data_IF_021278356116
#
_entry.id   IF_021278356116
#
_cell.length_a   1.000
_cell.length_b   1.000
_cell.length_c   1.000
_cell.angle_alpha   90.00
_cell.angle_beta   90.00
_cell.angle_gamma   90.00
#
_symmetry.space_group_name_H-M   'P 1'
#
loop_
_entity.id
_entity.type
_entity.pdbx_description
1 polymer ?
#
# COMPACT_ATOMS: atom_id res chain seq x y z
N UNK A 1 0.81 27.80 -22.26
CA UNK A 1 0.81 28.07 -23.59
C UNK A 1 1.89 27.26 -24.01
N UNK A 2 1.20 25.79 -24.83
CA UNK A 2 2.41 25.19 -25.24
C UNK A 2 2.95 25.90 -26.57
N UNK A 3 4.65 25.99 -26.19
CA UNK A 3 5.41 26.55 -27.34
C UNK A 3 5.30 25.66 -28.45
N UNK A 4 4.86 26.33 -29.74
CA UNK A 4 4.48 25.71 -31.07
C UNK A 4 6.25 25.32 -31.55
N UNK A 5 6.48 24.20 -32.10
CA UNK A 5 8.16 23.92 -32.46
C UNK A 5 8.25 24.85 -33.46
N UNK A 6 9.60 24.79 -33.67
CA UNK A 6 9.90 25.74 -35.23
C UNK A 6 9.83 24.92 -36.33
N UNK A 7 10.06 23.84 -36.58
CA UNK A 7 9.77 22.40 -37.28
C UNK A 7 8.00 22.46 -38.05
N UNK A 8 7.36 22.85 -36.98
CA UNK A 8 5.78 22.84 -37.15
C UNK A 8 5.41 24.16 -38.01
N UNK A 9 6.16 25.27 -37.16
CA UNK A 9 6.33 26.86 -38.50
C UNK A 9 7.22 26.69 -39.79
N UNK A 10 8.30 26.30 -39.97
CA UNK A 10 8.76 25.45 -41.26
C UNK A 10 7.78 24.92 -42.11
N UNK A 11 7.38 23.43 -41.47
CA UNK A 11 6.45 22.70 -42.35
C UNK A 11 5.57 23.41 -42.71
N UNK A 12 4.52 24.95 -41.94
CA UNK A 12 3.00 25.44 -42.48
C UNK A 12 3.97 26.65 -43.58
N UNK A 13 4.87 27.17 -43.31
CA UNK A 13 5.60 27.89 -43.87
C UNK A 13 6.06 27.50 -45.43
N UNK A 14 6.43 26.38 -45.54
CA UNK A 14 7.02 25.82 -46.75
C UNK A 14 5.64 25.56 -47.81
N UNK A 15 4.48 24.82 -46.95
CA UNK A 15 3.56 24.59 -47.72
C UNK A 15 2.74 26.24 -48.12
N UNK A 16 2.48 27.36 -47.06
CA UNK A 16 2.35 28.65 -47.56
C UNK A 16 3.06 29.31 -48.96
N UNK A 17 4.04 28.81 -48.71
CA UNK A 17 5.42 28.86 -49.82
C UNK A 17 4.76 28.40 -51.44
N UNK A 18 4.49 27.14 -51.13
CA UNK A 18 4.38 25.68 -52.01
C UNK A 18 2.83 26.43 -53.04
N UNK A 19 2.04 26.76 -52.36
CA UNK A 19 0.46 27.84 -52.42
C UNK A 19 0.61 28.90 -53.22
N UNK A 20 1.87 29.87 -52.61
CA UNK A 20 1.73 31.15 -53.07
C UNK A 20 3.01 31.39 -54.46
N UNK A 21 3.84 29.88 -54.60
CA UNK A 21 4.02 29.77 -56.18
C UNK A 21 3.39 29.58 -57.48
N UNK A 22 2.56 28.89 -57.07
CA UNK A 22 0.93 28.29 -57.76
C UNK A 22 0.62 29.42 -57.99
N UNK A 23 0.12 30.57 -56.98
CA UNK A 23 -0.40 31.43 -57.52
C UNK A 23 -0.38 32.25 -58.31
N UNK A 24 1.03 32.69 -58.06
CA UNK A 24 2.09 33.53 -58.73
C UNK A 24 2.04 32.88 -60.56
N UNK A 25 2.42 31.74 -60.42
CA UNK A 25 2.97 30.94 -62.07
C UNK A 25 1.75 31.28 -62.74
N UNK A 26 1.19 30.54 -62.34
CA UNK A 26 -0.64 30.79 -62.81
C UNK A 26 -1.17 31.76 -63.73
N UNK A 27 -0.63 32.78 -63.20
CA UNK A 27 -0.68 34.30 -64.18
C UNK A 27 0.56 34.68 -64.93
N UNK A 28 1.21 33.88 -64.96
CA UNK A 28 2.55 34.27 -65.61
C UNK A 28 2.46 33.83 -66.99
N UNK A 29 2.93 35.21 -67.81
CA UNK A 29 2.79 34.62 -69.18
C UNK A 29 3.92 33.57 -70.22
N UNK A 30 4.65 32.73 -69.01
CA UNK A 30 6.05 31.48 -69.24
C UNK A 30 5.03 30.58 -69.13
N UNK A 31 3.27 30.17 -68.56
CA UNK A 31 2.79 29.01 -68.23
C UNK A 31 1.18 29.30 -68.38
N UNK A 32 0.37 30.69 -68.80
CA UNK A 32 -0.95 30.89 -69.29
C UNK A 32 -0.82 32.30 -70.29
N UNK A 33 -1.44 32.11 -71.42
CA UNK A 33 -1.34 33.29 -72.64
C UNK A 33 -2.20 34.32 -71.58
N UNK A 34 -3.42 33.91 -70.77
CA UNK A 34 -4.23 34.65 -70.43
C UNK A 34 -5.37 34.84 -71.69
N UNK A 35 -5.64 33.75 -72.54
CA UNK A 35 -6.26 33.83 -73.83
C UNK A 35 -8.18 33.53 -73.35
N UNK A 36 -7.70 32.65 -71.84
CA UNK A 36 -8.98 31.74 -71.41
C UNK A 36 -9.13 30.08 -72.13
N UNK A 37 -8.36 29.72 -73.12
CA UNK A 37 -8.28 28.61 -73.80
C UNK A 37 -6.90 28.18 -72.85
N UNK A 38 -7.50 26.63 -73.04
CA UNK A 38 -5.92 25.91 -72.84
C UNK A 38 -5.32 25.23 -73.70
N UNK A 39 -3.97 25.50 -73.38
CA UNK A 39 -3.03 25.23 -74.16
C UNK A 39 -2.60 24.54 -73.71
N UNK A 40 -2.14 22.83 -74.62
CA UNK A 40 -1.44 21.59 -73.78
C UNK A 40 -0.20 22.36 -73.03
N UNK A 41 0.83 22.85 -74.34
CA UNK A 41 2.12 23.00 -73.65
C UNK A 41 2.73 23.77 -72.88
N UNK A 42 1.89 25.12 -72.66
CA UNK A 42 1.86 26.32 -71.42
C UNK A 42 1.45 24.81 -70.27
N UNK A 43 0.15 24.36 -70.19
CA UNK A 43 -0.17 23.52 -69.18
C UNK A 43 0.97 22.34 -68.48
N UNK A 44 1.60 21.75 -69.87
CA UNK A 44 2.61 21.05 -69.27
C UNK A 44 4.03 21.37 -68.68
N UNK A 45 4.29 22.83 -68.91
CA UNK A 45 5.02 22.94 -68.26
C UNK A 45 4.76 23.84 -66.95
N UNK A 46 3.56 24.07 -66.77
CA UNK A 46 3.27 24.54 -65.39
C UNK A 46 3.07 23.12 -64.51
N UNK A 47 2.40 22.42 -65.04
CA UNK A 47 2.79 20.61 -64.52
C UNK A 47 3.84 20.36 -64.00
N UNK A 48 4.86 20.51 -65.14
CA UNK A 48 6.49 20.34 -64.55
C UNK A 48 7.06 21.11 -63.34
N UNK A 49 6.50 22.62 -63.39
CA UNK A 49 7.34 23.49 -62.17
C UNK A 49 6.61 23.04 -60.69
N UNK A 50 4.93 22.59 -61.05
CA UNK A 50 4.56 22.10 -59.72
C UNK A 50 4.92 20.91 -59.52
N UNK A 51 5.28 19.77 -60.26
CA UNK A 51 6.15 18.36 -60.08
C UNK A 51 7.38 18.57 -59.44
N UNK A 52 7.85 19.27 -59.92
CA UNK A 52 9.64 19.80 -60.11
C UNK A 52 9.79 20.76 -58.80
N UNK A 53 9.19 21.43 -58.22
CA UNK A 53 9.32 22.55 -57.43
C UNK A 53 8.43 22.73 -56.38
N UNK A 54 7.40 22.51 -56.54
CA UNK A 54 6.14 22.71 -55.85
C UNK A 54 5.74 21.39 -54.40
N UNK A 55 5.75 20.45 -55.48
CA UNK A 55 5.51 18.89 -54.65
C UNK A 55 6.65 18.64 -53.95
N UNK A 56 7.94 18.84 -54.61
CA UNK A 56 9.16 18.69 -53.29
C UNK A 56 8.82 19.82 -51.72
N UNK A 57 8.28 20.90 -52.11
CA UNK A 57 7.83 21.95 -50.84
C UNK A 57 6.91 20.98 -49.87
N UNK A 58 5.78 20.83 -51.03
CA UNK A 58 4.63 20.27 -50.16
C UNK A 58 5.20 18.61 -49.38
N UNK A 59 5.81 18.02 -50.19
CA UNK A 59 6.46 16.62 -49.35
C UNK A 59 7.47 16.80 -48.03
N UNK A 60 8.01 18.26 -48.68
CA UNK A 60 8.50 18.32 -47.26
C UNK A 60 8.14 18.92 -45.84
N UNK A 61 6.99 19.88 -46.53
CA UNK A 61 5.60 20.48 -45.63
C UNK A 61 5.39 19.19 -44.49
N UNK A 62 4.32 18.16 -45.53
CA UNK A 62 3.81 16.85 -44.95
C UNK A 62 4.99 16.22 -44.09
N UNK A 63 6.24 15.69 -44.63
CA UNK A 63 6.94 14.86 -43.71
C UNK A 63 7.50 15.78 -42.20
N UNK A 64 7.60 17.21 -42.62
CA UNK A 64 8.01 18.10 -41.00
C UNK A 64 6.92 17.96 -40.45
N UNK A 65 5.72 17.78 -40.46
CA UNK A 65 4.17 17.99 -39.96
C UNK A 65 4.20 16.60 -39.34
N UNK A 66 4.27 15.96 -39.94
CA UNK A 66 4.15 14.34 -39.96
C UNK A 66 5.17 13.36 -38.63
N UNK A 67 6.54 14.41 -39.06
CA UNK A 67 7.64 13.90 -38.07
C UNK A 67 6.68 14.07 -36.25
N UNK A 68 6.49 15.92 -36.64
CA UNK A 68 5.93 16.76 -35.73
C UNK A 68 4.45 15.68 -34.73
N UNK A 69 3.58 15.33 -35.72
CA UNK A 69 2.89 14.55 -34.57
C UNK A 69 2.84 13.13 -34.29
N UNK A 70 3.62 12.48 -34.98
CA UNK A 70 4.28 11.56 -34.58
C UNK A 70 5.57 11.49 -33.06
N UNK A 71 6.17 12.70 -33.17
CA UNK A 71 6.70 12.78 -31.60
C UNK A 71 5.73 13.22 -30.82
N UNK A 72 4.62 14.09 -31.31
CA UNK A 72 3.87 14.09 -29.87
C UNK A 72 2.73 13.28 -29.59
N UNK A 73 2.35 12.61 -30.45
CA UNK A 73 1.68 11.13 -30.20
C UNK A 73 2.41 10.43 -29.18
N UNK A 74 3.59 9.69 -29.56
CA UNK A 74 4.67 9.15 -28.35
C UNK A 74 4.64 9.62 -27.32
N UNK A 75 5.13 11.04 -27.15
CA UNK A 75 4.93 11.63 -25.80
C UNK A 75 3.41 11.53 -25.23
N UNK A 76 2.57 11.71 -25.72
CA UNK A 76 1.16 11.59 -25.30
C UNK A 76 1.04 9.57 -24.86
N UNK A 77 1.18 8.93 -25.28
CA UNK A 77 1.31 7.40 -25.22
C UNK A 77 2.26 7.05 -24.38
N UNK A 78 3.37 7.61 -23.81
CA UNK A 78 4.13 7.58 -23.05
C UNK A 78 3.61 7.71 -21.21
N UNK A 79 3.06 9.56 -21.41
CA UNK A 79 2.10 10.10 -20.94
C UNK A 79 0.96 9.21 -19.91
N UNK A 80 0.16 8.51 -21.01
CA UNK A 80 -0.73 8.00 -20.76
C UNK A 80 -0.43 6.41 -20.38
N UNK A 81 0.28 6.01 -21.08
CA UNK A 81 0.72 4.36 -20.00
C UNK A 81 1.74 4.68 -18.87
N UNK A 82 2.29 5.91 -18.43
CA UNK A 82 2.78 6.07 -17.32
C UNK A 82 0.83 6.01 -15.87
N UNK A 83 -0.12 7.17 -16.33
CA UNK A 83 -1.10 7.59 -15.94
C UNK A 83 -1.59 6.18 -15.76
N UNK A 84 -1.65 5.30 -16.71
CA UNK A 84 -2.47 3.95 -16.69
C UNK A 84 -2.11 3.15 -15.67
N UNK A 85 -0.65 2.74 -15.36
CA UNK A 85 0.39 2.05 -14.70
C UNK A 85 -0.17 2.22 -13.07
N UNK A 86 0.04 3.85 -12.81
CA UNK A 86 -0.88 4.50 -11.66
C UNK A 86 -1.71 4.07 -11.20
N UNK A 87 -3.32 3.74 -12.02
CA UNK A 87 -4.57 3.72 -12.13
C UNK A 87 -4.43 2.78 -11.97
N UNK A 88 -4.28 1.43 -12.74
CA UNK A 88 -3.96 0.02 -12.69
C UNK A 88 -3.67 -0.55 -11.03
N UNK A 89 -2.78 0.77 -10.17
CA UNK A 89 -1.93 0.16 -8.96
C UNK A 89 -3.14 0.58 -8.11
N UNK A 90 -3.36 1.93 -8.20
CA UNK A 90 -4.84 2.52 -7.44
C UNK A 90 -5.82 1.88 -7.21
N UNK A 91 -6.25 1.55 -8.13
CA UNK A 91 -7.97 0.42 -8.61
C UNK A 91 -7.24 -1.20 -7.97
N UNK A 92 -6.13 -1.97 -7.91
CA UNK A 92 -5.61 -2.76 -7.10
C UNK A 92 -5.52 -2.82 -5.80
N UNK A 93 -4.69 -1.57 -5.33
CA UNK A 93 -4.10 -1.12 -3.90
C UNK A 93 -5.85 -0.33 -2.54
N UNK A 94 -6.74 -0.11 -3.60
CA UNK A 94 -8.10 0.42 -3.45
C UNK A 94 -8.79 -0.78 -2.86
N UNK A 95 -8.66 -2.22 -3.90
CA UNK A 95 -9.41 -3.30 -3.62
C UNK A 95 -9.04 -4.30 -2.49
N UNK A 96 -7.86 -3.55 -2.29
CA UNK A 96 -6.57 -4.40 -0.79
C UNK A 96 -7.07 -4.11 0.44
N UNK A 97 -7.40 -2.83 0.11
CA UNK A 97 -8.24 -2.15 1.39
C UNK A 97 -9.34 -2.78 1.88
N UNK A 98 -10.23 -2.42 0.61
CA UNK A 98 -11.59 -3.22 0.78
C UNK A 98 -11.76 -4.53 1.57
N UNK A 99 -10.93 -5.52 0.82
CA UNK A 99 -10.64 -6.89 1.36
C UNK A 99 -10.42 -7.20 2.86
N UNK A 100 -9.26 -5.37 3.16
CA UNK A 100 -8.98 -5.58 4.66
C UNK A 100 -9.89 -5.20 5.34
N UNK A 101 -10.66 -4.14 4.95
CA UNK A 101 -12.16 -4.38 5.67
C UNK A 101 -12.89 -4.89 5.66
N UNK A 102 -12.87 -5.73 4.78
CA UNK A 102 -14.21 -7.32 4.93
C UNK A 102 -13.60 -8.16 6.08
N UNK A 103 -12.45 -8.33 5.73
CA UNK A 103 -11.68 -9.46 6.79
C UNK A 103 -12.12 -9.00 8.54
N UNK A 104 -12.08 -7.67 8.77
CA UNK A 104 -12.89 -7.08 9.99
C UNK A 104 -14.10 -7.15 9.80
N UNK A 105 -14.46 -6.71 9.11
CA UNK A 105 -16.39 -6.74 9.25
C UNK A 105 -16.90 -8.42 9.11
N UNK A 106 -16.12 -9.68 8.60
CA UNK A 106 -16.40 -10.72 9.05
C UNK A 106 -15.66 -11.54 10.56
N UNK A 107 -15.03 -10.71 11.20
CA UNK A 107 -14.65 -11.04 12.64
C UNK A 107 -15.99 -11.09 13.15
N UNK A 108 -15.73 -12.45 14.56
CA UNK A 108 -17.28 -12.77 15.21
C UNK A 108 -15.90 -13.35 16.36
N UNK A 109 -16.61 -13.40 17.59
CA UNK A 109 -16.22 -13.83 18.76
C UNK A 109 -17.66 -13.78 19.64
N UNK A 110 -17.41 -15.34 19.93
CA UNK A 110 -18.39 -15.17 20.61
C UNK A 110 -18.00 -15.04 22.69
N UNK A 111 -18.72 -14.76 23.49
CA UNK A 111 -18.87 -14.97 24.64
C UNK A 111 -18.66 -16.14 25.46
N UNK A 112 -17.62 -16.77 25.71
CA UNK A 112 -17.90 -18.03 26.88
C UNK A 112 -19.12 -18.27 27.27
N UNK A 113 -19.10 -17.25 27.98
CA UNK A 113 -20.27 -17.06 29.09
C UNK A 113 -21.72 -16.86 28.86
N UNK A 114 -21.98 -16.36 27.60
CA UNK A 114 -23.05 -16.03 27.17
C UNK A 114 -23.28 -16.20 25.85
N UNK A 115 -24.18 -17.23 25.64
CA UNK A 115 -23.93 -18.02 24.34
C UNK A 115 -25.47 -16.78 23.14
N UNK A 116 -25.78 -15.87 23.36
CA UNK A 116 -26.85 -14.79 23.03
C UNK A 116 -25.74 -13.67 22.49
N UNK A 117 -24.59 -13.48 23.40
CA UNK A 117 -23.81 -12.04 23.04
C UNK A 117 -22.26 -12.55 22.64
N UNK A 118 -22.11 -11.52 21.88
CA UNK A 118 -20.77 -11.50 21.08
C UNK A 118 -20.40 -10.24 20.25
N UNK A 119 -18.54 -10.28 20.42
CA UNK A 119 -17.96 -9.49 19.52
C UNK A 119 -18.06 -9.32 18.04
N UNK A 120 -18.56 -8.16 17.33
CA UNK A 120 -18.33 -8.37 15.78
C UNK A 120 -17.34 -7.42 15.28
N UNK A 121 -17.15 -7.41 14.27
CA UNK A 121 -16.06 -6.07 13.50
C UNK A 121 -14.45 -5.95 14.37
N UNK A 122 -14.92 -5.12 14.66
CA UNK A 122 -13.69 -3.90 15.36
C UNK A 122 -13.64 -4.39 16.50
N UNK A 123 -14.92 -4.35 17.11
CA UNK A 123 -15.27 -4.62 18.61
C UNK A 123 -14.60 -6.06 19.19
N UNK A 124 -14.09 -7.11 18.21
CA UNK A 124 -13.16 -8.23 18.83
C UNK A 124 -12.06 -7.69 19.04
N UNK A 125 -11.18 -6.20 18.39
CA UNK A 125 -10.18 -5.79 18.82
C UNK A 125 -9.88 -5.29 20.50
N UNK A 126 -11.05 -4.68 20.71
CA UNK A 126 -11.23 -4.35 22.36
C UNK A 126 -11.33 -5.20 23.05
N UNK A 127 -12.20 -6.52 22.66
CA UNK A 127 -11.79 -7.75 23.80
C UNK A 127 -10.59 -8.41 23.72
N UNK A 128 -9.95 -8.52 22.23
CA UNK A 128 -8.46 -8.78 22.36
C UNK A 128 -7.29 -8.17 23.52
N UNK A 129 -7.64 -6.90 23.34
CA UNK A 129 -7.20 -6.13 24.07
C UNK A 129 -7.54 -6.10 25.60
N UNK A 130 -8.28 -6.40 26.02
CA UNK A 130 -8.91 -6.13 27.01
C UNK A 130 -8.05 -7.91 27.96
N UNK A 131 -8.23 -8.69 27.00
CA UNK A 131 -7.96 -10.30 27.27
C UNK A 131 -6.14 -10.06 27.40
N UNK A 132 -5.26 -9.54 26.28
CA UNK A 132 -4.04 -9.52 26.62
C UNK A 132 -3.69 -8.48 27.75
N UNK A 133 -4.49 -7.44 28.25
CA UNK A 133 -4.41 -6.68 29.51
C UNK A 133 -4.58 -7.86 30.58
N UNK A 134 -5.54 -8.74 30.67
CA UNK A 134 -5.39 -9.35 32.13
C UNK A 134 -4.22 -10.83 31.76
N UNK A 135 -4.00 -11.12 30.62
CA UNK A 135 -3.15 -11.74 30.56
C UNK A 135 -1.80 -11.70 31.06
N UNK A 136 -1.42 -9.99 30.27
CA UNK A 136 -0.13 -9.83 30.48
C UNK A 136 -0.11 -9.30 32.61
N UNK A 137 -0.76 -8.92 32.82
CA UNK A 137 -0.89 -8.47 34.68
C UNK A 137 -0.36 -9.52 34.87
N UNK A 138 -1.03 -11.24 34.62
CA UNK A 138 -0.85 -12.53 35.34
C UNK A 138 0.78 -13.18 35.08
N UNK A 139 0.87 -13.02 33.92
CA UNK A 139 2.55 -13.22 33.27
C UNK A 139 3.13 -12.21 33.89
N UNK A 140 3.37 -11.02 34.26
CA UNK A 140 4.57 -10.00 34.89
C UNK A 140 4.33 -10.38 35.92
N UNK A 141 3.37 -10.61 37.23
CA UNK A 141 3.44 -10.88 38.52
C UNK A 141 4.14 -12.09 38.57
N UNK A 142 3.74 -13.13 37.69
CA UNK A 142 4.72 -14.68 37.98
C UNK A 142 6.17 -13.92 37.51
N UNK A 143 6.24 -13.58 36.51
CA UNK A 143 7.69 -13.16 35.99
C UNK A 143 8.51 -12.26 36.90
N UNK A 144 8.07 -11.49 37.33
CA UNK A 144 8.91 -10.61 38.33
C UNK A 144 9.16 -11.54 40.02
N UNK A 145 8.93 -12.09 39.94
CA UNK A 145 8.83 -13.37 41.22
C UNK A 145 10.13 -13.97 40.50
N UNK A 146 10.44 -14.65 39.25
CA UNK A 146 10.96 -15.40 38.71
C UNK A 146 12.96 -14.93 38.40
N UNK A 147 13.73 -16.12 38.94
CA UNK A 147 15.00 -15.57 38.86
C UNK A 147 15.45 -16.64 37.44
N UNK A 148 14.53 -17.21 36.36
CA UNK A 148 14.76 -17.49 35.14
C UNK A 148 14.55 -16.93 33.75
N UNK A 149 14.23 -15.12 34.01
CA UNK A 149 14.68 -14.42 33.40
C UNK A 149 15.31 -13.06 33.43
N UNK A 150 16.50 -12.62 33.30
CA UNK A 150 17.07 -11.90 33.77
C UNK A 150 16.40 -9.90 33.75
N UNK A 151 16.27 -9.73 34.94
CA UNK A 151 15.39 -8.55 35.02
C UNK A 151 15.60 -7.35 33.94
N UNK A 152 16.51 -7.19 33.25
CA UNK A 152 16.44 -6.23 31.88
C UNK A 152 15.46 -7.28 30.99
N UNK A 153 15.22 -7.99 31.02
CA UNK A 153 14.09 -8.89 30.14
C UNK A 153 13.09 -9.42 30.22
N UNK A 154 12.19 -8.96 31.52
CA UNK A 154 11.27 -9.30 32.23
C UNK A 154 10.09 -9.00 31.59
N UNK A 155 10.33 -7.02 31.58
CA UNK A 155 9.10 -6.53 30.71
C UNK A 155 9.25 -7.08 29.67
N UNK A 156 10.03 -7.39 28.64
CA UNK A 156 9.74 -8.15 27.32
C UNK A 156 9.09 -9.15 26.99
N UNK A 157 9.73 -10.13 27.91
CA UNK A 157 9.44 -11.91 27.67
C UNK A 157 7.89 -11.46 28.52
N UNK A 158 7.17 -10.92 29.65
CA UNK A 158 6.32 -10.48 29.96
C UNK A 158 4.97 -10.28 28.60
N UNK A 159 5.64 -9.40 27.91
CA UNK A 159 4.75 -8.36 27.02
C UNK A 159 4.73 -9.70 25.55
N UNK A 160 5.90 -10.59 25.47
CA UNK A 160 5.78 -11.48 24.70
C UNK A 160 4.89 -12.80 24.82
N UNK A 161 5.31 -13.17 25.69
CA UNK A 161 4.65 -14.19 26.17
C UNK A 161 3.10 -13.95 26.45
N UNK A 162 2.44 -13.08 26.94
CA UNK A 162 0.97 -12.49 27.27
C UNK A 162 0.06 -12.52 25.10
N UNK A 163 1.16 -11.88 24.61
CA UNK A 163 1.11 -11.75 23.21
C UNK A 163 0.28 -13.42 22.52
N UNK A 164 1.58 -14.47 23.14
CA UNK A 164 1.79 -15.50 22.67
C UNK A 164 0.73 -16.61 23.03
N UNK A 165 0.00 -16.39 24.63
CA UNK A 165 -1.03 -16.58 25.07
C UNK A 165 -2.26 -16.54 24.02
N UNK A 166 -2.36 -14.97 23.65
CA UNK A 166 -3.44 -14.37 23.53
C UNK A 166 -3.66 -15.02 21.99
N UNK A 167 -2.44 -14.80 21.12
CA UNK A 167 -2.80 -15.47 19.88
C UNK A 167 -3.15 -16.78 19.76
N UNK A 168 -2.47 -18.13 20.07
CA UNK A 168 -2.34 -19.30 20.28
C UNK A 168 -3.35 -19.66 21.10
N UNK A 169 -3.33 -18.81 22.44
CA UNK A 169 -4.59 -19.57 23.42
C UNK A 169 -4.17 -20.71 24.24
N UNK A 170 -4.73 -20.94 25.11
CA UNK A 170 -4.56 -22.20 25.72
C UNK A 170 -5.65 -23.32 26.44
N UNK A 171 -6.39 -23.86 25.48
CA UNK A 171 -6.69 -24.34 24.93
C UNK A 171 -6.14 -25.85 24.46
N UNK A 172 -7.26 -26.99 25.47
CA UNK A 172 -6.41 -28.54 25.15
C UNK A 172 -6.04 -28.98 23.68
N UNK A 173 -6.75 -28.07 22.44
CA UNK A 173 -6.44 -28.06 21.27
C UNK A 173 -5.50 -27.33 20.39
N UNK A 174 -5.31 -25.98 21.44
CA UNK A 174 -4.32 -24.74 20.98
C UNK A 174 -2.61 -25.18 22.20
N UNK A 175 -2.89 -25.71 23.05
CA UNK A 175 -2.04 -25.71 23.96
C UNK A 175 -0.73 -26.34 22.84
N UNK A 176 -0.67 -27.36 22.34
CA UNK A 176 0.65 -27.79 21.77
C UNK A 176 1.37 -26.60 20.86
N UNK A 177 0.88 -26.01 20.39
CA UNK A 177 0.88 -24.73 19.18
C UNK A 177 1.74 -23.26 20.23
N UNK A 178 1.24 -23.28 21.14
CA UNK A 178 1.27 -22.38 22.38
C UNK A 178 2.75 -23.20 22.94
N UNK A 179 2.93 -23.81 23.34
CA UNK A 179 4.31 -24.81 24.05
C UNK A 179 5.48 -24.53 22.87
N UNK A 180 5.01 -25.39 21.83
CA UNK A 180 5.97 -24.98 20.75
C UNK A 180 6.56 -23.75 20.33
N UNK A 181 5.32 -22.63 20.62
CA UNK A 181 6.23 -20.53 20.56
C UNK A 181 6.68 -20.84 21.09
N UNK A 182 6.44 -21.22 22.79
CA UNK A 182 7.22 -20.31 23.58
C UNK A 182 8.38 -21.10 24.19
N UNK A 183 8.57 -22.47 23.77
CA UNK A 183 10.16 -23.17 23.56
C UNK A 183 10.41 -22.06 22.58
N UNK A 184 10.65 -22.30 21.11
CA UNK A 184 11.59 -21.44 20.34
C UNK A 184 11.73 -20.35 20.65
N UNK A 185 10.70 -19.42 21.56
CA UNK A 185 11.84 -18.12 22.38
C UNK A 185 12.15 -17.99 23.25
N UNK A 186 12.46 -19.76 24.15
CA UNK A 186 13.82 -19.68 25.11
C UNK A 186 12.82 -19.70 26.14
N UNK A 187 11.72 -19.82 26.28
CA UNK A 187 11.01 -19.57 27.62
C UNK A 187 11.06 -20.74 28.48
N UNK A 188 10.80 -21.37 29.58
CA UNK A 188 11.33 -22.01 30.36
C UNK A 188 9.91 -22.62 30.89
N UNK A 189 9.97 -23.96 30.81
CA UNK A 189 8.77 -24.67 30.17
C UNK A 189 7.47 -24.66 32.04
N UNK A 190 8.52 -24.82 33.03
CA UNK A 190 7.87 -24.34 34.68
C UNK A 190 7.30 -22.98 34.35
N UNK A 191 7.93 -22.07 34.13
CA UNK A 191 7.61 -20.95 34.28
C UNK A 191 6.60 -20.81 34.05
N UNK A 192 6.60 -21.33 32.17
CA UNK A 192 4.96 -21.04 31.11
C UNK A 192 4.32 -21.61 31.93
N UNK A 193 3.97 -22.91 32.39
CA UNK A 193 3.33 -23.84 32.77
C UNK A 193 2.17 -23.02 34.01
N UNK A 194 3.03 -22.85 35.44
CA UNK A 194 2.50 -21.49 36.08
C UNK A 194 1.83 -20.32 36.04
N UNK A 195 2.16 -19.98 34.77
CA UNK A 195 1.59 -19.10 34.25
C UNK A 195 -0.17 -19.40 33.64
N UNK A 196 0.25 -20.60 33.10
CA UNK A 196 -1.20 -21.20 32.27
C UNK A 196 -2.09 -21.59 33.27
N UNK A 197 -1.54 -22.57 33.78
CA UNK A 197 -2.07 -22.64 35.46
C UNK A 197 -2.80 -21.72 36.76
N UNK A 198 -2.33 -20.38 36.11
CA UNK A 198 -2.93 -19.67 37.36
C UNK A 198 -4.14 -18.59 36.08
N UNK A 199 -3.96 -19.26 34.71
CA UNK A 199 -5.12 -18.54 33.68
C UNK A 199 -6.19 -19.56 33.99
N UNK A 200 -6.37 -20.67 34.04
CA UNK A 200 -7.13 -21.40 34.64
C UNK A 200 -8.23 -21.63 35.94
N UNK A 201 -6.88 -21.22 37.19
CA UNK A 201 -8.13 -20.86 38.13
C UNK A 201 -8.58 -19.34 37.96
N UNK A 202 -8.46 -18.48 37.42
CA UNK A 202 -8.82 -17.29 36.70
C UNK A 202 -10.70 -18.13 36.00
N UNK A 203 -10.35 -19.10 35.14
CA UNK A 203 -10.86 -19.60 34.28
C UNK A 203 -12.45 -20.63 34.85
N UNK A 204 -12.30 -20.47 36.16
CA UNK A 204 -12.58 -22.01 36.70
C UNK A 204 -14.59 -21.57 36.95
N UNK A 205 -14.88 -20.64 36.48
CA UNK A 205 -16.20 -20.36 36.01
C UNK A 205 -17.57 -20.52 34.53
N UNK A 206 -16.30 -21.68 33.68
CA UNK A 206 -17.31 -21.52 32.61
C UNK A 206 -17.12 -22.28 31.37
N UNK A 207 -18.51 -22.46 31.05
CA UNK A 207 -18.76 -23.56 29.91
C UNK A 207 -17.40 -24.74 29.11
N UNK A 208 -17.54 -25.76 29.44
CA UNK A 208 -16.64 -26.85 29.01
C UNK A 208 -16.08 -27.45 27.76
N UNK A 209 -17.06 -26.31 26.72
CA UNK A 209 -17.28 -26.43 25.17
C UNK A 209 -16.10 -25.16 24.84
N UNK A 210 -16.34 -23.77 25.62
CA UNK A 210 -15.47 -22.54 25.23
C UNK A 210 -14.86 -22.17 26.69
N UNK A 211 -13.21 -22.12 25.57
CA UNK A 211 -12.47 -21.64 26.97
C UNK A 211 -12.17 -20.13 26.09
N UNK A 212 -12.13 -18.90 27.24
CA UNK A 212 -11.95 -17.68 27.18
C UNK A 212 -10.44 -17.49 26.70
N UNK A 213 -9.62 -17.47 26.70
CA UNK A 213 -8.24 -17.26 26.43
C UNK A 213 -8.08 -18.91 25.24
N UNK A 214 -8.70 -18.98 24.54
CA UNK A 214 -9.14 -19.88 23.10
C UNK A 214 -8.35 -19.29 22.18
N UNK A 215 -7.37 -18.42 21.99
CA UNK A 215 -6.68 -18.04 20.58
C UNK A 215 -7.32 -17.65 19.74
N UNK A 216 -6.62 -16.61 18.89
CA UNK A 216 -6.74 -15.57 18.08
C UNK A 216 -6.00 -16.02 16.83
N UNK A 217 -5.24 -17.04 16.60
CA UNK A 217 -4.54 -17.59 15.46
C UNK A 217 -5.33 -16.99 14.07
N UNK A 218 -6.39 -17.71 14.11
CA UNK A 218 -7.47 -17.80 13.00
C UNK A 218 -7.27 -16.48 12.40
N UNK A 219 -8.05 -15.64 13.35
CA UNK A 219 -8.49 -14.33 13.29
C UNK A 219 -7.06 -13.45 12.73
N UNK A 220 -6.49 -12.95 13.62
CA UNK A 220 -5.14 -12.40 13.60
C UNK A 220 -3.81 -12.65 12.27
N UNK A 221 -4.40 -14.05 12.04
CA UNK A 221 -2.85 -14.77 11.08
C UNK A 221 -3.63 -14.69 9.73
N UNK A 222 -5.12 -14.29 9.39
CA UNK A 222 -5.39 -13.83 8.05
C UNK A 222 -5.41 -11.91 8.09
N UNK A 223 -5.62 -11.80 8.87
CA UNK A 223 -6.26 -9.87 9.22
C UNK A 223 -4.17 -9.26 8.47
N UNK A 224 -3.23 -9.95 9.34
CA UNK A 224 -2.09 -9.55 9.69
C UNK A 224 -1.09 -9.97 8.28
N UNK A 225 -1.77 -10.69 8.16
CA UNK A 225 -1.16 -11.39 6.76
C UNK A 225 -1.67 -10.63 5.53
N UNK A 226 -2.53 -10.22 5.41
CA UNK A 226 -3.30 -9.32 4.10
C UNK A 226 -3.19 -7.87 4.65
N UNK A 227 -2.47 -7.41 5.90
CA UNK A 227 -2.16 -6.14 6.11
C UNK A 227 -0.75 -6.22 5.38
N UNK A 228 0.06 -6.81 5.89
CA UNK A 228 1.03 -7.52 5.49
C UNK A 228 1.75 -7.15 3.85
N UNK A 229 1.03 -8.12 3.19
CA UNK A 229 0.78 -7.94 1.79
C UNK A 229 0.04 -6.35 1.63
N UNK A 230 -0.45 -5.95 1.88
CA UNK A 230 -0.96 -4.63 1.23
C UNK A 230 -0.10 -3.76 1.70
N UNK A 231 1.16 -3.91 2.83
CA UNK A 231 1.99 -2.70 2.71
C UNK A 231 3.16 -3.29 1.92
N UNK A 232 3.16 -3.98 1.81
CA UNK A 232 4.55 -4.79 1.03
C UNK A 232 4.11 -4.63 -0.59
N UNK A 233 3.02 -4.55 -0.68
CA UNK A 233 2.53 -4.48 -2.54
C UNK A 233 2.75 -2.59 -2.87
N UNK A 234 2.48 -1.65 -1.97
CA UNK A 234 2.79 -0.19 -2.08
C UNK A 234 4.53 -0.31 -2.16
N UNK A 235 5.61 -0.89 -1.07
CA UNK A 235 6.66 -0.62 -0.76
C UNK A 235 7.39 -1.19 -1.95
N UNK A 236 7.12 -2.28 -2.74
CA UNK A 236 7.73 -2.76 -3.88
C UNK A 236 7.69 -1.99 -5.44
N UNK A 237 6.48 -1.35 -5.53
CA UNK A 237 6.23 -0.34 -6.52
C UNK A 237 7.51 0.67 -7.16
N UNK A 238 8.33 0.76 -8.25
CA UNK A 238 9.30 1.01 -8.61
C UNK A 238 8.46 2.91 -9.51
N UNK A 239 7.56 2.57 -10.14
CA UNK A 239 7.13 4.16 -10.56
C UNK A 239 6.49 4.98 -9.88
N UNK A 240 6.05 4.88 -8.12
CA UNK A 240 6.64 6.38 -7.34
C UNK A 240 7.01 6.28 -6.85
N UNK A 241 7.65 7.49 -5.95
CA UNK A 241 8.35 7.89 -5.01
C UNK A 241 8.42 7.62 -3.83
N UNK A 242 8.80 7.33 -2.95
CA UNK A 242 8.83 6.69 -1.12
C UNK A 242 7.62 7.86 -0.29
N UNK A 243 7.55 9.40 -0.80
CA UNK A 243 6.74 10.15 -0.41
C UNK A 243 5.19 9.36 -1.10
N UNK A 244 5.13 9.68 -1.97
CA UNK A 244 4.09 8.68 -2.32
C UNK A 244 3.44 7.52 -1.55
N UNK A 245 4.35 6.38 -1.70
CA UNK A 245 4.62 5.56 -0.96
C UNK A 245 3.86 5.46 0.63
N UNK A 246 4.69 6.76 1.25
CA UNK A 246 4.04 6.73 2.43
C UNK A 246 2.84 7.69 2.60
N UNK A 247 2.13 8.59 1.88
CA UNK A 247 0.65 8.54 1.57
C UNK A 247 -0.46 7.31 1.48
N UNK A 248 0.37 6.64 0.63
CA UNK A 248 -0.65 5.22 0.31
C UNK A 248 -0.65 4.93 1.57
N UNK A 249 0.23 4.30 2.22
CA UNK A 249 0.81 3.27 3.47
C UNK A 249 -0.12 3.73 4.31
N UNK A 250 0.03 5.51 4.77
CA UNK A 250 -0.78 6.09 5.85
C UNK A 250 -2.29 6.42 5.40
N UNK A 251 -3.23 6.45 4.06
CA UNK A 251 -4.25 5.67 3.84
C UNK A 251 -4.73 4.69 4.69
N UNK A 252 -3.93 3.55 4.27
CA UNK A 252 -4.35 2.29 4.41
C UNK A 252 -4.15 2.24 6.58
N UNK A 253 -3.24 2.77 7.36
CA UNK A 253 -3.00 3.13 8.46
C UNK A 253 -4.62 3.85 9.27
N UNK A 254 -4.77 4.88 8.28
CA UNK A 254 -6.18 5.07 8.40
C UNK A 254 -7.25 4.76 8.70
N UNK A 255 -7.01 3.56 7.90
CA UNK A 255 -8.10 2.72 8.16
C UNK A 255 -8.43 1.79 9.48
N UNK A 256 -7.18 1.66 10.31
CA UNK A 256 -6.92 1.04 11.62
C UNK A 256 -7.67 1.42 12.84
N UNK A 257 -8.58 0.81 13.22
CA UNK A 257 -8.61 1.74 14.67
C UNK A 257 -7.40 1.63 15.79
N UNK A 258 -7.79 2.10 17.26
CA UNK A 258 -6.76 2.20 17.81
C UNK A 258 -6.35 0.78 18.87
N UNK A 259 -7.52 -0.12 18.87
CA UNK A 259 -7.56 -1.08 19.18
C UNK A 259 -6.86 -1.94 17.64
N UNK A 260 -6.83 -2.30 16.89
CA UNK A 260 -5.81 -2.80 15.53
C UNK A 260 -4.78 -2.43 16.29
N UNK A 261 -4.30 -0.89 15.85
CA UNK A 261 -3.00 -0.79 16.41
C UNK A 261 -2.33 -1.27 17.22
N UNK A 262 -2.79 -1.50 18.55
CA UNK A 262 -2.68 -2.02 19.72
C UNK A 262 -2.26 -3.52 19.76
N UNK A 263 -3.16 -4.41 19.14
CA UNK A 263 -2.95 -5.64 18.72
C UNK A 263 -1.39 -5.77 17.70
N UNK A 264 -1.77 -4.89 16.62
CA UNK A 264 -0.81 -4.81 15.80
C UNK A 264 0.81 -4.62 16.18
N UNK A 265 0.54 -3.98 16.77
CA UNK A 265 1.92 -3.62 17.90
C UNK A 265 2.20 -4.49 18.84
N UNK A 266 1.84 -5.38 19.61
CA UNK A 266 2.28 -6.51 20.40
C UNK A 266 2.63 -7.46 19.07
N UNK A 267 1.70 -7.95 17.99
CA UNK A 267 1.95 -8.86 16.83
C UNK A 267 3.78 -8.21 16.58
N UNK A 268 4.15 -6.95 16.71
CA UNK A 268 5.62 -6.73 15.78
C UNK A 268 6.62 -6.99 16.56
N UNK A 269 6.09 -7.32 18.17
CA UNK A 269 6.86 -7.68 18.96
C UNK A 269 7.10 -8.92 19.14
N UNK A 270 6.18 -9.57 18.60
CA UNK A 270 6.27 -11.05 19.06
C UNK A 270 6.70 -11.54 17.71
N UNK A 271 5.24 -12.56 17.23
CA UNK A 271 5.60 -13.16 15.81
C UNK A 271 5.67 -12.40 14.18
N UNK A 272 5.23 -11.34 14.93
CA UNK A 272 5.43 -10.41 13.67
C UNK A 272 6.77 -9.61 13.32
N UNK A 273 7.73 -10.06 14.01
CA UNK A 273 9.24 -9.24 13.76
C UNK A 273 9.61 -9.21 12.32
N UNK A 274 8.94 -9.67 11.10
CA UNK A 274 9.63 -9.52 9.41
C UNK A 274 8.59 -8.12 9.74
N UNK A 275 7.70 -7.84 10.15
CA UNK A 275 7.32 -6.02 10.03
C UNK A 275 8.80 -5.12 10.22
N UNK A 276 9.43 -5.44 11.30
CA UNK A 276 10.49 -4.19 10.93
C UNK A 276 11.66 -4.94 10.60
N UNK A 277 12.00 -6.01 10.21
CA UNK A 277 13.03 -6.39 9.47
C UNK A 277 13.57 -6.27 7.87
N UNK A 278 11.50 -6.07 7.10
CA UNK A 278 11.68 -4.81 6.44
C UNK A 278 11.43 -2.78 6.26
N UNK A 279 11.81 -3.17 7.74
CA UNK A 279 11.57 -1.67 8.38
C UNK A 279 9.99 -1.12 7.89
N UNK A 280 9.19 -1.94 7.72
CA UNK A 280 7.66 -1.19 7.36
C UNK A 280 7.31 -0.25 8.14
N UNK A 281 7.09 -0.74 9.45
CA UNK A 281 6.58 -0.17 10.58
C UNK A 281 7.40 1.59 10.65
N UNK A 282 8.89 1.27 10.78
CA UNK A 282 9.55 2.53 11.07
C UNK A 282 9.41 3.51 9.76
N UNK A 283 9.95 3.19 8.36
CA UNK A 283 9.73 3.85 7.28
C UNK A 283 8.34 4.07 7.15
N UNK A 284 7.01 4.14 7.07
CA UNK A 284 6.04 4.17 7.15
C UNK A 284 4.93 4.83 8.18
N UNK A 285 5.36 4.45 9.62
CA UNK A 285 5.00 5.67 10.99
C UNK A 285 3.82 4.57 10.79
N UNK A 286 3.98 2.91 11.38
CA UNK A 286 2.82 2.07 11.26
C UNK A 286 1.84 2.46 12.24
N UNK A 287 2.37 2.64 13.08
CA UNK A 287 2.16 3.29 15.00
C UNK A 287 1.70 4.38 15.47
N UNK A 288 2.42 5.12 14.50
CA UNK A 288 2.41 6.33 15.22
C UNK A 288 0.95 7.38 15.86
N UNK A 289 0.17 6.45 15.42
CA UNK A 289 -1.47 6.78 15.77
C UNK A 289 -1.61 6.43 17.25
N UNK A 290 -0.41 5.16 17.92
CA UNK A 290 -1.52 4.22 18.91
C UNK A 290 -0.82 5.26 20.03
N UNK A 291 -1.88 5.70 21.07
CA UNK A 291 -1.96 6.53 22.14
C UNK A 291 -0.46 6.10 23.30
N UNK A 292 -0.23 6.52 24.23
CA UNK A 292 1.34 5.93 25.08
C UNK A 292 0.46 5.22 25.70
N UNK A 293 -0.68 5.61 26.68
CA UNK A 293 -0.92 5.09 27.51
C UNK A 293 -2.32 3.88 27.66
N UNK A 294 -2.17 3.25 26.27
CA UNK A 294 -3.48 2.93 25.88
C UNK A 294 -3.24 1.51 25.94
N UNK A 295 -2.06 0.94 25.85
CA UNK A 295 -1.87 -0.37 26.00
C UNK A 295 -0.99 -1.32 27.76
N UNK A 296 -1.79 -0.88 28.44
CA UNK A 296 -1.62 -1.37 30.03
C UNK A 296 -0.80 -0.34 30.61
N UNK A 297 0.80 -0.26 30.67
CA UNK A 297 1.89 0.15 31.18
C UNK A 297 2.63 0.17 30.52
N UNK A 298 2.68 -0.66 29.12
CA UNK A 298 3.90 -0.70 28.11
C UNK A 298 3.47 0.77 26.95
N UNK A 299 4.80 1.34 26.93
CA UNK A 299 4.64 2.18 26.00
C UNK A 299 5.52 1.99 24.41
N UNK A 300 4.68 2.74 23.47
CA UNK A 300 5.44 2.18 22.36
C UNK A 300 6.56 2.72 22.33
N UNK A 301 7.03 4.03 22.42
CA UNK A 301 7.88 4.42 22.06
C UNK A 301 9.22 3.88 22.64
N UNK A 302 9.16 2.98 23.65
CA UNK A 302 10.38 1.78 24.49
C UNK A 302 10.68 1.16 23.19
N UNK A 303 10.31 0.94 22.38
CA UNK A 303 10.26 -0.26 21.23
C UNK A 303 10.50 0.36 19.85
N UNK A 304 9.53 1.21 19.76
CA UNK A 304 10.02 2.04 17.84
C UNK A 304 10.07 3.80 18.23
N UNK A 305 11.25 4.01 18.49
CA UNK A 305 11.59 5.54 19.04
C UNK A 305 12.47 6.18 17.92
N UNK A 306 12.22 5.84 16.35
CA UNK A 306 13.00 6.35 14.96
C UNK A 306 11.96 7.53 14.54
N UNK A 307 10.67 7.48 14.74
CA UNK A 307 9.69 8.57 14.40
C UNK A 307 8.58 9.31 15.45
N UNK A 308 8.39 10.25 15.71
CA UNK A 308 7.32 11.13 16.52
C UNK A 308 5.94 10.73 16.00
N UNK A 309 5.99 10.76 17.30
CA UNK A 309 4.18 9.94 17.62
C UNK A 309 3.25 11.24 17.36
N UNK A 310 2.14 10.77 18.01
CA UNK A 310 1.20 12.19 17.53
C UNK A 310 0.93 12.93 19.09
N UNK A 311 1.11 12.28 20.05
CA UNK A 311 0.93 12.89 21.51
C UNK A 311 2.22 13.72 21.70
N UNK A 312 3.41 13.70 21.22
CA UNK A 312 4.17 13.96 20.83
C UNK A 312 4.52 15.82 20.22
N UNK A 313 3.44 16.19 19.67
CA UNK A 313 2.91 17.37 18.67
C UNK A 313 2.76 18.11 20.00
#
# INVERSE_FOLDING_TARGET
MRKIKWTTFIGFGLAFIGVLLIIIFSFSKAFNDGSGILNPDLANNFGGLIGGIVGPLFSLAGFLLLYETIVAQRRSFDNQQQAFEIQQFETKFFELIKFHRDNVSQMVLRVPWDEQNYYDKARVFIEMKSQFSKIHKITKDIINNSNKIEDVNKEKASVNIAYLILFFGVSKSTRPDLEYSLLKNGYDKMLTDSIILELYKKKAKYNPKTVYYGGHQVRLGHYFRHLFQTVKFVDKVRFINDKQKYEYVKTLRAQLTQHELAIFFLNSLSIGQEWEKNKYITTYKLIKNLPKNFIADINPKDYYHTFKYEWEK
#
